data_IF_918958748775
#
_entry.id   IF_918958748775
#
_cell.length_a   1.000
_cell.length_b   1.000
_cell.length_c   1.000
_cell.angle_alpha   90.00
_cell.angle_beta   90.00
_cell.angle_gamma   90.00
#
_symmetry.space_group_name_H-M   'P 1'
#
loop_
_entity.id
_entity.type
_entity.pdbx_description
1 polymer ?
#
# COMPACT_ATOMS: atom_id res chain seq x y z
N UNK A 1 11.44 -6.06 13.50
CA UNK A 1 10.64 -7.22 13.55
C UNK A 1 9.94 -7.34 11.47
N UNK A 2 9.87 -8.59 11.71
CA UNK A 2 9.49 -8.67 9.78
C UNK A 2 7.88 -8.70 9.73
N UNK A 3 7.08 -8.16 10.26
CA UNK A 3 5.65 -8.50 10.38
C UNK A 3 5.02 -8.13 9.04
N UNK A 4 5.39 -7.41 8.30
CA UNK A 4 4.46 -7.07 6.82
C UNK A 4 5.10 -7.92 5.91
N UNK A 5 6.45 -8.46 5.88
CA UNK A 5 7.45 -9.39 4.73
C UNK A 5 6.98 -11.03 5.01
N UNK A 6 6.30 -11.80 6.29
CA UNK A 6 6.18 -12.76 6.53
C UNK A 6 4.80 -13.15 6.20
N UNK A 7 4.17 -13.96 5.02
CA UNK A 7 2.99 -14.83 4.69
C UNK A 7 2.71 -15.48 6.03
N UNK A 8 3.30 -15.82 7.26
CA UNK A 8 3.07 -16.80 7.93
C UNK A 8 2.50 -16.29 9.22
N UNK A 9 1.87 -15.52 9.35
CA UNK A 9 1.41 -15.00 10.52
C UNK A 9 0.09 -14.11 10.32
N UNK A 10 -0.58 -14.34 9.07
CA UNK A 10 -2.06 -13.67 8.69
C UNK A 10 -1.86 -11.93 9.05
N UNK A 11 -1.01 -11.65 9.46
CA UNK A 11 -1.20 -10.07 9.26
C UNK A 11 -1.18 -9.19 8.31
N UNK A 12 -0.27 -9.61 7.40
CA UNK A 12 -0.34 -9.02 5.97
C UNK A 12 -1.63 -9.26 4.76
N UNK A 13 -2.22 -10.35 4.50
CA UNK A 13 -3.72 -10.51 4.11
C UNK A 13 -4.40 -9.89 4.93
N UNK A 14 -4.45 -9.98 6.53
CA UNK A 14 -5.23 -8.69 6.77
C UNK A 14 -5.25 -7.35 7.04
N UNK A 15 -4.35 -6.81 6.40
CA UNK A 15 -3.69 -5.25 6.27
C UNK A 15 -4.04 -5.56 4.74
N UNK A 16 -3.52 -5.98 3.77
CA UNK A 16 -4.61 -5.99 2.26
C UNK A 16 -5.79 -5.68 2.49
N UNK A 17 -6.71 -6.11 2.75
CA UNK A 17 -8.03 -6.70 3.35
C UNK A 17 -8.82 -5.21 3.82
N UNK A 18 -7.89 -5.29 4.69
CA UNK A 18 -8.38 -3.11 5.46
C UNK A 18 -7.98 -2.35 4.42
N UNK A 19 -6.82 -2.39 3.45
CA UNK A 19 -6.90 -1.56 2.32
C UNK A 19 -7.70 -1.53 1.39
N UNK A 20 -8.31 -2.69 1.00
CA UNK A 20 -8.85 -3.26 -0.08
C UNK A 20 -10.39 -2.62 0.32
N UNK A 21 -11.10 -2.74 1.62
CA UNK A 21 -12.27 -1.81 1.83
C UNK A 21 -11.53 -0.42 1.80
N UNK A 22 -11.04 0.30 2.23
CA UNK A 22 -10.96 1.78 2.16
C UNK A 22 -10.90 1.97 0.63
N UNK A 23 -9.87 1.69 -0.52
CA UNK A 23 -10.24 1.78 -1.65
C UNK A 23 -11.61 1.03 -2.72
N UNK A 24 -12.19 0.25 -1.97
CA UNK A 24 -13.30 0.38 -2.33
C UNK A 24 -14.30 0.84 -2.09
N UNK A 25 -14.13 1.87 -1.51
CA UNK A 25 -15.38 3.19 -1.18
C UNK A 25 -14.48 4.36 -1.59
N UNK A 26 -13.39 4.32 -1.75
CA UNK A 26 -12.79 5.49 -2.53
C UNK A 26 -13.02 5.51 -3.97
N UNK A 27 -13.05 4.25 -4.61
CA UNK A 27 -13.41 4.06 -6.05
C UNK A 27 -14.46 4.53 -5.92
N UNK A 28 -15.74 3.92 -5.61
CA UNK A 28 -17.48 4.08 -5.58
C UNK A 28 -17.32 5.36 -5.37
N UNK A 29 -16.68 6.36 -4.47
CA UNK A 29 -17.15 7.57 -4.61
C UNK A 29 -16.18 8.52 -5.27
N UNK A 30 -15.72 8.19 -6.46
CA UNK A 30 -14.87 8.44 -7.32
C UNK A 30 -13.50 9.56 -6.78
N UNK A 31 -12.99 9.64 -5.44
CA UNK A 31 -12.03 9.95 -4.91
C UNK A 31 -10.79 9.97 -5.47
N UNK A 32 -10.78 8.15 -6.22
CA UNK A 32 -9.81 8.19 -6.92
C UNK A 32 -10.31 7.30 -8.42
N UNK A 33 -9.16 6.84 -8.96
CA UNK A 33 -9.25 5.84 -10.47
C UNK A 33 -8.45 4.97 -10.30
N UNK A 34 -8.58 3.70 -10.96
CA UNK A 34 -7.40 3.09 -11.27
C UNK A 34 -7.98 1.76 -12.49
N UNK A 35 -7.26 1.66 -13.55
CA UNK A 35 -7.45 0.47 -13.99
C UNK A 35 -7.20 -0.89 -13.45
N UNK A 36 -6.82 -0.76 -13.04
CA UNK A 36 -6.35 -2.29 -11.87
C UNK A 36 -7.73 -2.83 -11.29
N UNK A 37 -7.52 -4.30 -10.63
CA UNK A 37 -8.34 -5.17 -10.56
C UNK A 37 -8.58 -4.33 -8.90
N UNK A 38 -9.40 -4.44 -8.07
CA UNK A 38 -9.24 -4.44 -6.86
C UNK A 38 -8.62 -4.73 -5.70
N UNK A 39 -8.39 -6.08 -5.92
CA UNK A 39 -7.16 -6.97 -5.62
C UNK A 39 -5.95 -7.05 -5.42
N UNK A 40 -5.72 -6.70 -7.18
CA UNK A 40 -4.11 -6.22 -7.99
C UNK A 40 -3.73 -4.07 -7.21
N UNK A 41 -5.03 -3.66 -6.71
CA UNK A 41 -4.83 -2.05 -6.28
C UNK A 41 -4.30 -1.97 -4.89
N UNK A 42 -5.11 -3.46 -4.05
CA UNK A 42 -4.89 -3.63 -2.68
C UNK A 42 -3.49 -3.70 -2.37
N UNK A 43 -3.46 -4.99 -3.24
CA UNK A 43 -1.84 -5.62 -2.71
C UNK A 43 -0.97 -4.52 -3.22
N UNK A 44 -0.83 -3.66 -4.52
CA UNK A 44 0.13 -2.77 -4.77
C UNK A 44 0.63 -1.47 -3.79
N UNK A 45 -0.65 -0.89 -3.07
CA UNK A 45 -0.85 0.13 -1.90
C UNK A 45 0.21 -0.42 -1.34
N UNK A 46 -0.71 -1.39 -0.51
CA UNK A 46 0.59 -1.99 0.48
C UNK A 46 1.81 -2.18 0.51
N UNK A 47 1.93 -2.95 -0.52
CA UNK A 47 3.69 -2.79 -0.72
C UNK A 47 4.60 -1.95 -1.33
N UNK A 48 3.94 -0.56 -1.98
CA UNK A 48 4.11 0.41 -2.36
C UNK A 48 4.95 1.23 -0.64
N UNK A 49 3.74 0.78 0.54
CA UNK A 49 3.91 1.85 1.95
C UNK A 49 4.82 0.89 2.22
N UNK A 50 4.92 -0.37 2.25
CA UNK A 50 6.05 -1.49 3.28
C UNK A 50 7.19 -1.12 2.60
N UNK A 51 7.36 -0.40 0.78
CA UNK A 51 8.67 -0.23 0.69
C UNK A 51 9.30 1.08 1.00
N UNK A 52 8.40 2.05 1.52
CA UNK A 52 9.06 3.14 2.27
C UNK A 52 9.01 2.97 3.56
N UNK A 53 8.48 2.26 4.06
CA UNK A 53 8.43 1.81 5.57
C UNK A 53 9.94 1.01 6.25
N UNK A 54 9.66 0.14 4.94
CA UNK A 54 11.09 -0.54 5.01
C UNK A 54 12.38 -0.60 4.35
N UNK A 55 12.58 1.36 3.77
CA UNK A 55 13.28 1.71 2.73
C UNK A 55 15.26 1.74 3.43
N UNK A 56 15.06 1.75 5.24
CA UNK A 56 16.64 1.40 5.56
C UNK A 56 17.22 0.32 5.78
N UNK A 57 16.19 -0.91 5.84
CA UNK A 57 16.14 -2.36 6.22
C UNK A 57 16.67 -2.95 4.51
N UNK A 58 16.16 -2.38 3.34
CA UNK A 58 16.01 -2.39 2.44
C UNK A 58 17.33 -1.97 1.49
N UNK A 59 17.58 -0.67 1.82
CA UNK A 59 18.39 -0.05 0.95
C UNK A 59 19.42 0.70 1.62
N UNK A 60 19.74 0.96 3.08
CA UNK A 60 20.75 1.48 3.96
C UNK A 60 19.78 3.29 3.78
N UNK A 61 19.59 3.72 3.49
CA UNK A 61 18.79 5.16 3.24
C UNK A 61 18.23 5.21 4.29
N UNK A 62 18.14 6.81 4.35
CA UNK A 62 17.28 7.45 5.40
C UNK A 62 15.48 7.04 5.47
N UNK A 63 15.06 6.86 6.26
CA UNK A 63 13.48 6.86 6.43
C UNK A 63 12.70 7.72 5.51
N UNK A 64 11.78 7.33 4.80
CA UNK A 64 11.13 8.64 3.94
C UNK A 64 9.95 8.40 4.29
N UNK A 65 9.22 8.69 5.34
CA UNK A 65 7.54 8.48 5.48
C UNK A 65 6.53 8.81 4.40
N UNK A 66 7.10 10.19 4.06
CA UNK A 66 6.43 10.50 3.26
C UNK A 66 6.13 10.13 1.43
N UNK A 67 7.32 9.43 1.32
CA UNK A 67 7.73 9.11 -0.22
C UNK A 67 6.20 8.30 -0.39
N UNK A 68 5.79 7.14 0.37
CA UNK A 68 4.47 6.58 0.23
C UNK A 68 3.17 7.60 -0.29
N UNK A 69 2.94 8.00 0.36
CA UNK A 69 1.78 9.02 0.12
C UNK A 69 1.77 9.68 -1.21
N UNK A 70 3.00 10.37 -1.60
CA UNK A 70 3.54 11.45 -2.56
C UNK A 70 2.91 10.18 -3.91
N UNK A 71 3.91 9.30 -3.74
CA UNK A 71 3.88 8.73 -4.89
C UNK A 71 2.24 7.70 -5.41
N UNK A 72 1.54 7.04 -4.21
CA UNK A 72 0.07 6.79 -4.24
C UNK A 72 -1.02 7.98 -4.50
N UNK A 73 -0.77 9.26 -3.93
CA UNK A 73 -1.03 10.38 -4.83
C UNK A 73 -1.02 10.50 -6.03
N UNK A 74 0.16 10.18 -6.75
CA UNK A 74 -0.24 10.88 -8.34
C UNK A 74 -0.31 9.58 -8.72
N UNK A 75 -0.67 8.04 -8.37
CA UNK A 75 -0.79 7.05 -9.45
C UNK A 75 -2.17 6.78 -9.21
N UNK A 76 -3.21 7.48 -7.74
CA UNK A 76 -4.33 6.88 -7.75
C UNK A 76 -5.18 8.48 -7.92
N UNK A 77 -5.09 9.68 -8.44
CA UNK A 77 -5.49 10.79 -8.81
C UNK A 77 -7.15 10.37 -9.45
N UNK A 78 -7.88 11.79 -8.89
CA UNK A 78 -9.23 11.26 -9.88
C UNK A 78 -9.59 11.08 -10.83
#
# INVERSE_FOLDING_TARGET
MRLMTLGTFAYHPRLVNLIKGFLAEDLAEHRVRSSLSLDDLAYATVRISDSYHYLPTITGQLPDPEGAERVLGELLRP
#
